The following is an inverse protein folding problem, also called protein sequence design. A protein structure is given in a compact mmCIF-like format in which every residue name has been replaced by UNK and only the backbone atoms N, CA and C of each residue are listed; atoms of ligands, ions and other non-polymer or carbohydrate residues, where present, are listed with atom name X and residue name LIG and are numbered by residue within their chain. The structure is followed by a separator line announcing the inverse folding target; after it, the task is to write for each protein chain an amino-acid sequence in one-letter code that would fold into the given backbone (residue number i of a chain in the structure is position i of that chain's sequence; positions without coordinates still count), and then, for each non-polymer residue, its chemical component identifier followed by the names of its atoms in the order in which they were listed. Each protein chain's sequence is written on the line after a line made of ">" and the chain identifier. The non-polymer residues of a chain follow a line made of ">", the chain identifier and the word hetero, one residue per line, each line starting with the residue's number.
data_IF_663890430772
#
_entry.id   IF_663890430772
#
_cell.length_a   1.000
_cell.length_b   1.000
_cell.length_c   1.000
_cell.angle_alpha   90.00
_cell.angle_beta   90.00
_cell.angle_gamma   90.00
#
_symmetry.space_group_name_H-M   'P 1'
#
loop_
_entity.id
_entity.type
_entity.pdbx_description
1 polymer ?
#
# COMPACT_ATOMS: atom_id res chain seq x y z
N UNK A 1 11.09 15.27 -3.62
CA UNK A 1 11.67 14.37 -4.10
C UNK A 1 12.34 13.94 -2.76
N UNK A 2 12.36 12.62 -2.81
CA UNK A 2 12.90 11.81 -1.90
C UNK A 2 14.32 11.47 -2.23
N UNK A 3 15.11 11.58 -1.96
CA UNK A 3 16.53 11.94 -1.81
C UNK A 3 16.61 10.29 -1.73
N UNK A 4 17.28 9.55 -2.30
CA UNK A 4 17.40 8.20 -2.88
C UNK A 4 18.20 7.43 -1.38
N UNK A 5 17.99 6.34 -1.01
CA UNK A 5 18.77 5.81 0.11
C UNK A 5 19.44 4.58 -0.03
N UNK A 6 21.21 4.54 -0.61
CA UNK A 6 21.80 3.38 -0.77
C UNK A 6 22.64 3.23 0.39
N UNK A 7 22.66 1.36 0.50
CA UNK A 7 23.04 1.08 1.66
C UNK A 7 24.32 0.24 0.68
N UNK A 8 25.36 0.32 1.45
CA UNK A 8 27.12 -0.14 1.16
C UNK A 8 26.49 -0.99 2.10
N UNK A 9 27.01 -2.22 2.01
CA UNK A 9 27.49 -3.63 3.09
C UNK A 9 28.82 -4.23 2.45
N UNK A 10 30.30 -3.57 3.15
CA UNK A 10 31.18 -4.53 2.54
C UNK A 10 32.29 -4.12 4.54
N UNK A 11 32.87 -5.35 4.25
CA UNK A 11 33.98 -5.65 5.66
C UNK A 11 35.39 -4.53 5.62
N UNK A 12 35.34 -4.55 4.25
CA UNK A 12 36.58 -3.33 4.35
C UNK A 12 36.26 -1.46 4.14
N UNK A 13 36.04 -0.91 5.27
CA UNK A 13 36.19 0.25 5.76
C UNK A 13 36.49 1.24 4.25
N UNK A 14 37.60 0.89 4.03
CA UNK A 14 38.70 1.24 2.46
C UNK A 14 37.76 1.49 1.47
N UNK A 15 37.20 0.50 0.80
CA UNK A 15 36.16 0.24 -0.19
C UNK A 15 35.05 0.89 -0.13
N UNK A 16 34.54 1.05 1.31
CA UNK A 16 33.18 2.24 1.60
C UNK A 16 33.05 3.21 1.58
N UNK A 17 34.47 4.11 1.77
CA UNK A 17 34.89 5.00 1.56
C UNK A 17 35.00 5.51 0.14
N UNK A 18 36.21 4.58 -0.86
CA UNK A 18 35.73 4.47 -2.13
C UNK A 18 34.40 4.61 -2.65
N UNK A 19 33.86 3.73 -2.36
CA UNK A 19 32.40 3.50 -3.02
C UNK A 19 30.97 5.12 -2.64
N UNK A 20 31.29 5.58 -1.64
CA UNK A 20 30.55 6.89 -0.78
C UNK A 20 31.15 7.84 -1.57
N UNK A 21 32.66 7.83 -1.60
CA UNK A 21 32.76 8.88 -2.78
C UNK A 21 32.47 9.13 -4.32
N UNK A 22 32.62 7.73 -4.63
CA UNK A 22 31.96 7.24 -5.87
C UNK A 22 30.46 7.54 -6.24
N UNK A 23 29.46 7.29 -5.61
CA UNK A 23 28.53 7.63 -5.27
C UNK A 23 27.81 8.87 -4.78
N UNK A 24 28.60 9.75 -4.73
CA UNK A 24 28.20 11.31 -3.83
C UNK A 24 27.51 11.78 -5.09
N UNK A 25 26.27 12.84 -4.21
CA UNK A 25 25.30 13.36 -5.35
C UNK A 25 24.16 12.48 -6.01
N UNK A 26 24.36 11.08 -5.39
CA UNK A 26 23.24 9.94 -6.17
C UNK A 26 22.19 9.37 -5.03
N UNK A 27 22.26 9.61 -3.67
CA UNK A 27 21.75 9.26 -3.03
C UNK A 27 22.69 9.91 -1.12
N UNK A 28 21.38 9.38 0.27
CA UNK A 28 21.97 9.51 1.06
C UNK A 28 22.69 7.62 1.31
N UNK A 29 23.99 8.19 1.49
CA UNK A 29 24.62 7.09 1.89
C UNK A 29 24.64 6.35 3.16
N UNK A 30 24.02 4.92 3.37
CA UNK A 30 24.28 4.07 4.55
C UNK A 30 25.32 2.93 4.48
N UNK A 31 25.93 2.74 5.39
CA UNK A 31 26.76 2.06 5.18
C UNK A 31 26.65 0.57 6.71
N UNK A 32 27.56 -0.23 6.12
CA UNK A 32 27.41 -1.37 7.05
C UNK A 32 29.11 -2.14 7.08
N UNK A 33 29.57 -2.83 8.25
CA UNK A 33 30.84 -3.68 7.86
C UNK A 33 30.67 -5.49 7.68
N UNK A 34 29.50 -5.42 8.35
CA UNK A 34 28.95 -7.13 8.67
C UNK A 34 27.73 -7.32 8.06
N UNK A 35 27.14 -8.69 7.57
CA UNK A 35 25.68 -8.62 6.88
C UNK A 35 24.86 -8.66 7.71
N UNK A 36 24.78 -9.32 9.21
CA UNK A 36 24.04 -8.70 10.02
C UNK A 36 23.78 -7.25 10.47
N UNK A 37 24.87 -6.31 10.32
CA UNK A 37 24.26 -5.11 10.79
C UNK A 37 23.84 -4.64 9.45
N UNK A 38 24.15 -4.81 7.83
CA UNK A 38 23.47 -4.85 6.59
C UNK A 38 21.97 -5.21 6.85
N UNK A 39 21.55 -6.30 6.83
CA UNK A 39 20.24 -6.24 7.35
C UNK A 39 19.17 -5.69 8.20
N UNK A 40 20.11 -5.42 9.34
CA UNK A 40 19.18 -4.64 10.45
C UNK A 40 19.32 -3.01 9.68
N UNK A 41 20.02 -2.84 8.93
CA UNK A 41 20.13 -1.49 8.52
C UNK A 41 18.63 -1.14 7.34
N UNK A 42 18.35 -2.47 6.76
CA UNK A 42 18.04 -2.11 5.48
C UNK A 42 16.94 -2.73 6.07
N UNK A 43 16.02 -3.04 7.25
CA UNK A 43 14.74 -3.15 7.93
C UNK A 43 14.41 -1.82 7.97
N UNK A 44 15.62 -1.08 8.82
CA UNK A 44 15.08 0.67 9.33
C UNK A 44 14.94 1.86 8.53
N UNK A 45 16.02 1.26 7.35
CA UNK A 45 16.17 2.54 6.42
C UNK A 45 14.94 2.40 5.11
N UNK A 46 15.06 0.98 4.92
CA UNK A 46 14.47 0.94 3.42
C UNK A 46 15.21 1.19 2.59
N UNK A 47 16.14 0.80 2.05
CA UNK A 47 17.15 1.27 0.75
C UNK A 47 16.64 1.22 -0.10
N UNK A 48 16.60 2.27 -1.31
CA UNK A 48 16.41 2.07 -3.08
C UNK A 48 17.21 1.03 -3.44
N UNK A 49 18.70 0.74 -2.95
CA UNK A 49 19.57 0.07 -3.28
C UNK A 49 20.52 -0.38 -2.85
N UNK A 50 20.42 -1.66 -2.74
CA UNK A 50 21.81 -2.13 -1.58
C UNK A 50 23.14 -2.50 -2.42
N UNK A 51 24.40 -2.07 -2.36
CA UNK A 51 25.54 -2.27 -3.08
C UNK A 51 26.31 -3.61 -2.02
N UNK A 52 26.83 -4.71 -2.17
CA UNK A 52 27.02 -6.07 -0.88
C UNK A 52 28.09 -6.08 -1.97
N UNK A 53 29.55 -6.41 -0.90
CA UNK A 53 30.41 -7.60 -0.79
C UNK A 53 30.43 -9.17 -1.25
N UNK A 54 30.03 -9.47 -1.97
CA UNK A 54 30.17 -11.16 -2.12
C UNK A 54 31.12 -11.55 -0.95
N UNK A 55 32.06 -11.24 0.08
CA UNK A 55 33.10 -11.94 1.02
C UNK A 55 33.40 -11.07 2.09
N UNK A 56 32.46 -11.33 3.34
CA UNK A 56 32.61 -10.89 4.21
C UNK A 56 33.16 -12.02 5.19
N UNK A 57 33.46 -11.95 6.51
CA UNK A 57 33.54 -12.80 7.52
C UNK A 57 32.20 -13.03 7.86
N UNK A 58 31.51 -13.95 8.32
CA UNK A 58 30.34 -14.35 9.02
C UNK A 58 29.79 -14.64 7.94
N UNK A 59 28.55 -13.79 8.14
CA UNK A 59 27.60 -14.06 7.19
C UNK A 59 28.14 -12.64 6.04
N UNK A 60 28.17 -14.01 4.77
CA UNK A 60 28.58 -13.67 3.66
C UNK A 60 27.52 -13.01 2.57
N UNK A 61 27.93 -11.75 1.77
CA UNK A 61 26.97 -11.31 0.73
C UNK A 61 25.63 -12.24 0.32
N UNK A 62 26.12 -13.26 -0.47
CA UNK A 62 24.92 -14.44 -1.19
C UNK A 62 23.79 -14.36 0.37
N UNK A 63 24.74 -15.04 1.30
CA UNK A 63 23.42 -15.57 2.52
C UNK A 63 22.34 -13.49 2.38
N UNK A 64 22.98 -12.66 2.42
CA UNK A 64 22.58 -11.55 3.10
C UNK A 64 21.33 -11.26 1.99
N UNK A 65 21.91 -11.66 0.31
CA UNK A 65 21.31 -11.23 -0.69
C UNK A 65 19.47 -11.92 -0.35
N UNK A 66 20.42 -13.57 -0.06
CA UNK A 66 19.01 -14.18 0.08
C UNK A 66 18.06 -14.15 1.00
N UNK A 67 18.33 -13.51 2.48
CA UNK A 67 17.62 -13.24 3.38
C UNK A 67 16.85 -11.74 3.08
N UNK A 68 17.31 -11.06 2.40
CA UNK A 68 16.56 -9.93 1.65
C UNK A 68 15.45 -10.39 0.51
N UNK A 69 15.80 -10.98 -0.23
CA UNK A 69 14.66 -11.82 -1.22
C UNK A 69 13.80 -12.98 -0.42
N UNK A 70 14.14 -12.92 0.60
CA UNK A 70 13.04 -14.12 1.75
C UNK A 70 12.32 -12.87 1.92
N UNK A 71 12.55 -11.54 2.39
CA UNK A 71 11.76 -10.70 3.12
C UNK A 71 10.31 -9.85 2.81
N UNK A 72 9.11 -10.07 2.28
CA UNK A 72 8.19 -9.93 1.68
C UNK A 72 8.41 -7.97 1.78
N UNK A 73 9.04 -7.29 2.91
CA UNK A 73 9.03 -6.12 2.61
C UNK A 73 10.51 -5.78 2.09
N UNK A 74 11.70 -6.23 1.69
CA UNK A 74 12.44 -6.10 1.36
C UNK A 74 12.82 -6.49 -0.12
N UNK A 75 12.34 -7.94 -0.57
CA UNK A 75 12.46 -8.00 -1.86
C UNK A 75 12.58 -7.81 -2.89
N UNK A 76 11.82 -6.34 -3.20
CA UNK A 76 11.59 -5.56 -4.30
C UNK A 76 13.24 -4.76 -4.36
N UNK A 77 14.03 -4.79 -3.29
CA UNK A 77 15.49 -3.99 -3.24
C UNK A 77 16.19 -4.52 -4.39
N UNK A 78 16.48 -3.66 -5.07
CA UNK A 78 17.81 -4.13 -6.34
C UNK A 78 19.20 -4.08 -5.32
N UNK A 79 19.74 -5.47 -5.33
CA UNK A 79 21.24 -5.32 -5.19
C UNK A 79 22.13 -5.95 -6.01
N UNK A 80 23.10 -4.86 -5.58
CA UNK A 80 24.45 -5.07 -6.83
C UNK A 80 25.48 -5.64 -6.00
N UNK A 81 26.27 -6.49 -6.28
CA UNK A 81 27.26 -7.31 -5.83
C UNK A 81 28.31 -7.03 -6.44
N UNK A 82 29.29 -6.42 -5.16
CA UNK A 82 30.63 -6.18 -5.89
C UNK A 82 31.68 -7.92 -5.09
N UNK A 83 32.54 -7.91 -6.37
CA UNK A 83 33.13 -9.43 -5.87
C UNK A 83 34.44 -9.39 -6.85
N UNK A 84 35.39 -10.22 -6.28
CA UNK A 84 36.91 -10.21 -6.37
C UNK A 84 37.11 -11.18 -7.47
N UNK A 85 36.32 -12.12 -7.65
CA UNK A 85 36.30 -13.36 -8.84
C UNK A 85 35.00 -13.24 -10.05
N UNK A 86 35.32 -13.06 -11.28
CA UNK A 86 34.47 -13.32 -12.44
C UNK A 86 34.70 -13.91 -12.97
N UNK A 87 34.40 -15.16 -12.03
CA UNK A 87 34.23 -16.33 -12.52
C UNK A 87 32.50 -16.57 -12.82
N UNK A 88 32.37 -17.11 -14.10
CA UNK A 88 30.89 -16.83 -14.54
C UNK A 88 30.16 -17.90 -13.65
N UNK A 89 30.53 -18.73 -12.80
CA UNK A 89 29.36 -19.51 -11.80
C UNK A 89 28.83 -19.20 -10.37
N UNK A 90 29.69 -17.89 -9.94
CA UNK A 90 29.50 -17.19 -8.55
C UNK A 90 28.71 -15.96 -9.24
N UNK A 91 28.60 -15.40 -11.00
CA UNK A 91 28.08 -14.36 -11.15
C UNK A 91 26.55 -15.17 -11.42
N UNK A 92 26.30 -16.33 -11.84
CA UNK A 92 25.29 -17.12 -12.47
C UNK A 92 24.11 -17.48 -10.81
N UNK A 93 25.15 -17.42 -9.63
CA UNK A 93 24.51 -18.07 -8.72
C UNK A 93 23.86 -16.78 -8.04
N UNK A 94 24.50 -15.85 -7.94
CA UNK A 94 24.02 -14.29 -7.57
C UNK A 94 22.63 -13.48 -8.41
N UNK A 95 22.98 -14.21 -9.85
CA UNK A 95 21.60 -13.97 -10.53
C UNK A 95 20.64 -14.38 -10.28
N UNK A 96 20.75 -15.62 -10.20
CA UNK A 96 19.31 -16.71 -9.52
C UNK A 96 19.32 -16.64 -8.01
N UNK A 97 19.86 -16.13 -6.97
CA UNK A 97 19.36 -15.78 -6.25
C UNK A 97 18.54 -13.90 -6.04
N UNK A 98 18.58 -13.47 -7.20
CA UNK A 98 17.95 -11.92 -7.52
C UNK A 98 18.09 -11.11 -7.09
N UNK A 99 19.67 -10.83 -7.74
CA UNK A 99 20.48 -9.46 -7.38
C UNK A 99 20.15 -9.17 -9.05
N UNK A 100 20.75 -7.66 -9.07
CA UNK A 100 19.93 -6.82 -10.31
C UNK A 100 21.56 -6.79 -11.15
N UNK A 101 22.55 -7.41 -10.73
CA UNK A 101 24.15 -6.82 -11.06
C UNK A 101 25.13 -7.34 -10.72
N UNK A 102 26.54 -6.89 -10.80
CA UNK A 102 27.55 -7.42 -10.30
C UNK A 102 29.03 -6.35 -10.99
N UNK A 103 29.95 -6.34 -9.99
CA UNK A 103 30.68 -5.41 -10.38
C UNK A 103 31.83 -6.02 -9.85
N UNK A 104 33.02 -6.43 -10.77
CA UNK A 104 34.08 -6.62 -10.61
C UNK A 104 35.05 -5.85 -9.93
N UNK A 105 36.18 -6.25 -8.61
CA UNK A 105 36.98 -5.39 -8.46
C UNK A 105 38.14 -5.30 -9.29
N UNK A 106 39.12 -4.60 -9.86
CA UNK A 106 39.08 -3.65 -8.71
C UNK A 106 37.92 -2.43 -9.25
N UNK A 107 37.28 -1.63 -8.36
CA UNK A 107 36.26 -0.67 -8.33
C UNK A 107 36.87 0.10 -9.03
N UNK A 108 35.54 0.29 -10.30
CA UNK A 108 36.21 1.74 -10.89
C UNK A 108 34.81 2.59 -10.99
N UNK A 109 35.08 3.72 -10.37
CA UNK A 109 34.20 4.61 -9.75
C UNK A 109 33.11 4.99 -10.91
N UNK A 110 33.33 5.33 -11.78
CA UNK A 110 32.51 6.12 -13.17
C UNK A 110 31.76 4.56 -13.31
N UNK A 111 32.01 3.25 -13.22
CA UNK A 111 30.95 2.48 -13.57
C UNK A 111 30.21 1.86 -12.62
N UNK A 112 30.80 1.98 -11.61
CA UNK A 112 29.64 1.78 -10.13
C UNK A 112 28.61 2.86 -10.10
N UNK A 113 28.86 4.49 -10.57
CA UNK A 113 28.35 5.32 -10.58
C UNK A 113 27.32 5.37 -11.75
N UNK A 114 27.80 4.91 -12.64
CA UNK A 114 26.76 4.63 -14.05
C UNK A 114 25.39 3.18 -13.74
N UNK A 115 26.34 2.47 -13.02
CA UNK A 115 25.18 0.80 -13.02
C UNK A 115 24.29 1.20 -11.59
N UNK A 116 24.92 2.07 -10.53
CA UNK A 116 23.90 2.29 -9.63
C UNK A 116 22.55 3.29 -9.81
N UNK A 117 23.15 4.22 -10.53
CA UNK A 117 22.17 5.20 -11.71
C UNK A 117 21.33 4.52 -12.12
N UNK A 118 21.64 3.52 -12.86
CA UNK A 118 20.70 2.92 -14.09
C UNK A 118 19.31 2.04 -13.32
N UNK A 119 20.13 1.23 -12.12
CA UNK A 119 19.28 0.62 -11.26
C UNK A 119 18.43 1.80 -10.51
N UNK A 120 18.71 2.52 -9.82
CA UNK A 120 17.91 3.45 -9.29
C UNK A 120 16.94 4.31 -10.47
N UNK A 121 16.96 4.69 -11.44
CA UNK A 121 16.29 4.93 -12.70
C UNK A 121 15.12 3.75 -12.45
N UNK A 122 15.26 2.48 -12.74
CA UNK A 122 15.07 1.78 -12.90
C UNK A 122 13.58 1.20 -11.67
N UNK A 123 14.06 1.02 -10.10
CA UNK A 123 13.15 1.27 -9.47
C UNK A 123 12.81 2.56 -9.49
N UNK A 124 12.79 3.58 -9.41
CA UNK A 124 11.93 4.86 -9.40
C UNK A 124 11.16 4.48 -10.75
N UNK A 125 11.21 4.16 -11.62
CA UNK A 125 10.30 4.14 -12.84
C UNK A 125 9.15 2.46 -12.60
N UNK A 126 9.65 1.70 -11.92
CA UNK A 126 8.36 0.68 -11.65
C UNK A 126 8.02 1.02 -10.02
N UNK A 127 8.59 1.90 -9.48
CA UNK A 127 7.72 2.26 -8.21
C UNK A 127 6.37 3.48 -8.39
N UNK A 128 6.81 4.04 -9.53
CA UNK A 128 5.96 5.03 -10.49
C UNK A 128 4.78 4.27 -11.32
N UNK A 129 5.09 2.86 -11.64
CA UNK A 129 3.81 2.46 -12.58
C UNK A 129 3.45 1.84 -11.13
N UNK A 130 3.92 1.06 -10.42
CA UNK A 130 2.99 0.57 -8.88
C UNK A 130 2.11 1.44 -8.52
N UNK A 131 2.33 2.68 -8.28
CA UNK A 131 1.72 4.27 -7.94
C UNK A 131 0.66 3.96 -8.60
N UNK A 132 0.79 4.15 -10.16
CA UNK A 132 -0.39 5.20 -10.95
C UNK A 132 -1.14 3.18 -11.20
N UNK A 133 -0.38 2.35 -11.11
CA UNK A 133 -1.44 0.88 -11.13
C UNK A 133 -2.34 1.01 -9.91
N UNK A 134 -2.10 1.26 -8.90
CA UNK A 134 -2.30 1.17 -7.57
C UNK A 134 -3.60 2.05 -7.09
N UNK A 135 -3.28 3.22 -7.24
CA UNK A 135 -4.02 4.59 -7.51
C UNK A 135 -4.96 5.15 -8.28
N UNK A 136 -5.75 5.81 -7.90
CA UNK A 136 -7.08 6.97 -9.21
C UNK A 136 -6.66 7.85 -8.68
N UNK A 137 -6.27 7.95 -10.74
CA UNK A 137 -5.55 9.42 -11.05
C UNK A 137 -6.12 10.23 -10.62
N UNK A 138 -7.60 10.58 -10.13
CA UNK A 138 -7.99 11.72 -9.61
C UNK A 138 -7.76 12.64 -8.13
N UNK A 139 -7.90 11.44 -7.38
CA UNK A 139 -8.15 11.34 -5.97
C UNK A 139 -7.04 10.90 -5.39
N UNK A 140 -6.14 10.49 -5.68
CA UNK A 140 -4.98 9.49 -5.44
C UNK A 140 -5.17 8.67 -4.52
N UNK A 141 -6.38 8.27 -4.17
CA UNK A 141 -6.82 7.35 -3.16
C UNK A 141 -6.55 5.54 -3.96
N UNK A 142 -6.02 4.70 -3.03
CA UNK A 142 -6.63 3.71 -4.04
C UNK A 142 -6.81 3.49 -4.81
N UNK A 143 -7.09 2.64 -6.26
CA UNK A 143 -8.18 2.04 -7.04
C UNK A 143 -9.06 0.98 -6.64
N UNK A 144 -9.86 0.24 -7.37
CA UNK A 144 -10.83 -0.36 -7.05
C UNK A 144 -10.25 -2.14 -6.90
N UNK A 145 -9.31 -2.08 -7.96
CA UNK A 145 -8.10 -3.14 -8.12
C UNK A 145 -7.23 -3.48 -6.73
N UNK A 146 -6.53 -2.21 -6.12
CA UNK A 146 -6.32 -2.29 -5.35
C UNK A 146 -6.86 -2.49 -3.79
N UNK A 147 -8.01 -2.22 -3.84
CA UNK A 147 -9.01 -2.48 -2.85
C UNK A 147 -9.52 -4.32 -2.75
N UNK A 148 -9.63 -4.47 -3.99
CA UNK A 148 -10.51 -6.15 -4.19
C UNK A 148 -9.18 -6.87 -3.69
N UNK A 149 -7.93 -6.65 -4.02
CA UNK A 149 -7.05 -7.20 -3.57
C UNK A 149 -6.50 -7.23 -1.79
N UNK A 150 -6.70 -6.27 -1.46
CA UNK A 150 -6.46 -6.03 0.40
C UNK A 150 -8.39 -6.89 0.68
N UNK A 151 -8.91 -6.72 0.31
CA UNK A 151 -10.35 -7.34 0.67
C UNK A 151 -10.16 -9.19 0.30
N UNK A 152 -9.46 -9.78 -0.94
CA UNK A 152 -9.47 -11.02 -0.23
C UNK A 152 -7.91 -11.41 0.46
N UNK A 153 -6.95 -10.40 0.83
CA UNK A 153 -6.04 -10.84 1.71
C UNK A 153 -6.70 -10.84 3.18
N UNK A 154 -7.71 -9.58 3.79
CA UNK A 154 -8.25 -9.41 4.72
C UNK A 154 -9.14 -10.88 4.97
N UNK A 155 -9.99 -10.96 4.08
CA UNK A 155 -10.84 -12.47 3.98
C UNK A 155 -10.60 -13.59 4.74
N UNK A 156 -9.48 -13.44 4.09
CA UNK A 156 -8.46 -15.02 4.44
C UNK A 156 -7.92 -14.57 5.73
N UNK A 157 -7.34 -13.78 6.02
CA UNK A 157 -6.97 -13.16 7.42
C UNK A 157 -7.61 -13.20 8.66
N UNK A 158 -9.09 -12.89 8.44
CA UNK A 158 -10.48 -12.80 9.26
C UNK A 158 -10.69 -14.53 9.44
N UNK A 159 -10.75 -15.00 8.35
CA UNK A 159 -11.31 -16.49 8.67
C UNK A 159 -9.73 -17.65 9.13
N UNK A 160 -8.85 -17.04 9.34
CA UNK A 160 -7.84 -17.71 9.82
C UNK A 160 -7.75 -17.29 11.51
N UNK A 161 -7.69 -15.90 11.83
CA UNK A 161 -7.21 -15.70 12.93
C UNK A 161 -8.51 -15.37 13.76
N UNK A 162 -9.51 -15.40 13.51
CA UNK A 162 -11.02 -14.67 14.20
C UNK A 162 -10.61 -13.85 14.38
N UNK A 163 -10.40 -12.67 13.53
CA UNK A 163 -10.43 -11.00 13.89
C UNK A 163 -11.43 -10.60 12.92
N UNK A 164 -12.27 -9.46 13.43
CA UNK A 164 -13.34 -8.78 12.86
C UNK A 164 -12.49 -8.31 11.70
N UNK A 165 -13.37 -7.87 10.07
CA UNK A 165 -13.24 -6.91 9.50
C UNK A 165 -14.42 -6.59 8.53
N UNK A 166 -14.20 -5.45 8.65
CA UNK A 166 -15.53 -4.32 8.13
C UNK A 166 -15.26 -4.05 6.65
N UNK A 167 -16.55 -3.52 5.87
CA UNK A 167 -16.60 -3.06 4.72
C UNK A 167 -17.12 -1.81 4.60
N UNK A 168 -16.99 -0.57 3.90
CA UNK A 168 -17.89 0.95 4.28
C UNK A 168 -18.33 0.93 2.96
N UNK A 169 -19.00 0.86 2.07
CA UNK A 169 -19.35 1.38 0.98
C UNK A 169 -19.55 2.95 0.98
N UNK A 170 -19.68 3.68 0.22
CA UNK A 170 -20.38 4.75 0.28
C UNK A 170 -20.88 5.54 -0.95
N UNK A 171 -21.45 6.36 -1.22
CA UNK A 171 -21.66 7.20 -2.55
C UNK A 171 -22.23 8.64 -2.07
N UNK A 172 -21.63 9.67 -3.31
CA UNK A 172 -22.10 11.23 -2.74
C UNK A 172 -23.80 11.26 -3.73
N UNK A 173 -24.41 11.74 -2.66
CA UNK A 173 -25.95 12.07 -3.07
C UNK A 173 -25.93 12.62 -3.94
N UNK A 174 -27.02 12.44 -5.11
CA UNK A 174 -27.39 13.27 -6.36
C UNK A 174 -25.96 13.71 -6.84
N UNK A 175 -24.94 12.92 -7.28
CA UNK A 175 -23.64 13.63 -7.80
C UNK A 175 -23.69 13.44 -9.03
N UNK A 176 -24.82 12.98 -10.11
CA UNK A 176 -24.66 13.32 -11.11
C UNK A 176 -25.67 14.40 -11.69
N UNK A 177 -26.46 15.42 -10.40
CA UNK A 177 -27.17 16.29 -10.66
C UNK A 177 -26.44 17.68 -9.95
N UNK A 178 -25.16 17.08 -9.34
CA UNK A 178 -24.38 17.84 -8.98
C UNK A 178 -23.57 18.37 -10.28
N UNK A 179 -22.87 17.36 -11.01
CA UNK A 179 -22.44 17.68 -12.44
C UNK A 179 -23.06 18.35 -13.63
N UNK A 180 -24.99 17.81 -13.93
CA UNK A 180 -25.69 18.65 -14.28
C UNK A 180 -25.68 20.29 -13.84
N UNK A 181 -25.52 20.90 -12.71
CA UNK A 181 -25.85 22.09 -12.43
C UNK A 181 -24.48 22.79 -12.33
N UNK A 182 -23.08 21.98 -11.53
CA UNK A 182 -22.36 23.14 -11.58
C UNK A 182 -21.10 22.47 -12.72
N UNK A 183 -21.24 21.71 -13.32
CA UNK A 183 -20.38 21.28 -14.65
C UNK A 183 -19.01 20.24 -14.27
N UNK A 184 -18.69 19.37 -14.81
CA UNK A 184 -17.69 18.14 -14.45
C UNK A 184 -16.39 18.90 -13.75
N UNK A 185 -16.07 19.91 -14.48
CA UNK A 185 -14.65 20.26 -13.25
C UNK A 185 -15.33 20.37 -11.78
N UNK A 186 -16.21 20.85 -11.40
CA UNK A 186 -16.57 21.39 -10.14
C UNK A 186 -17.24 19.78 -9.48
N UNK A 187 -17.87 18.56 -10.13
CA UNK A 187 -17.60 17.48 -9.65
C UNK A 187 -16.43 16.80 -9.77
N UNK A 188 -15.07 17.12 -10.04
CA UNK A 188 -13.83 16.85 -9.95
C UNK A 188 -13.33 17.02 -9.05
N UNK A 189 -13.57 18.34 -8.76
CA UNK A 189 -12.73 19.28 -7.26
C UNK A 189 -14.14 18.36 -5.80
N UNK A 190 -14.85 18.12 -6.24
CA UNK A 190 -16.00 17.54 -5.38
C UNK A 190 -15.46 16.30 -4.60
N UNK A 191 -15.06 15.47 -5.67
CA UNK A 191 -14.40 13.91 -5.60
C UNK A 191 -13.06 14.58 -4.75
N UNK A 192 -12.64 15.27 -5.32
CA UNK A 192 -11.24 15.16 -4.56
C UNK A 192 -11.34 16.22 -3.06
N UNK A 193 -12.10 16.99 -2.68
CA UNK A 193 -12.57 17.12 -1.31
C UNK A 193 -13.20 15.99 -0.61
N UNK A 194 -13.84 15.15 -0.69
CA UNK A 194 -14.51 13.94 -0.74
C UNK A 194 -13.33 12.87 -0.49
N UNK A 195 -11.99 12.88 -1.30
CA UNK A 195 -11.47 11.91 -0.89
C UNK A 195 -10.52 12.17 0.64
N UNK A 196 -9.76 13.48 0.32
CA UNK A 196 -9.14 14.06 1.58
C UNK A 196 -10.25 13.94 2.64
N UNK A 197 -11.31 14.26 2.57
CA UNK A 197 -12.16 14.03 4.05
C UNK A 197 -12.25 12.36 4.65
N UNK A 198 -12.10 11.52 3.66
CA UNK A 198 -12.20 9.92 3.77
C UNK A 198 -10.63 9.15 4.20
N UNK A 199 -9.86 10.45 3.66
CA UNK A 199 -8.24 9.93 4.25
C UNK A 199 -8.16 10.29 6.00
N UNK A 200 -9.02 11.39 6.39
CA UNK A 200 -8.76 11.51 7.58
C UNK A 200 -9.31 10.65 8.49
N UNK A 201 -10.41 9.97 8.11
CA UNK A 201 -11.52 9.29 8.92
C UNK A 201 -10.32 7.65 8.73
N UNK A 202 -9.98 7.18 7.74
CA UNK A 202 -8.65 6.27 8.11
C UNK A 202 -7.93 6.18 9.01
N UNK A 203 -7.69 6.40 10.24
CA UNK A 203 -6.94 6.45 11.30
C UNK A 203 -5.82 5.48 11.48
N UNK A 204 -5.45 4.39 11.10
CA UNK A 204 -4.52 3.07 10.99
C UNK A 204 -3.86 3.40 9.68
N UNK A 205 -2.71 2.64 9.98
CA UNK A 205 -1.74 2.33 8.61
C UNK A 205 -2.37 1.23 8.20
N UNK A 206 -3.25 0.44 8.76
CA UNK A 206 -3.71 -1.08 7.94
C UNK A 206 -5.46 -0.69 7.37
N UNK A 207 -5.74 0.37 7.26
CA UNK A 207 -7.45 0.89 6.99
C UNK A 207 -6.77 1.26 5.26
N UNK A 208 -8.10 0.47 4.34
CA UNK A 208 -7.22 1.03 2.87
C UNK A 208 -9.02 2.13 2.70
N UNK A 209 -8.52 3.35 2.04
CA UNK A 209 -9.65 3.97 1.29
C UNK A 209 -8.87 4.19 -0.14
N UNK A 210 -10.38 4.07 -0.79
CA UNK A 210 -10.14 3.37 -2.25
C UNK A 210 -11.52 4.50 -3.13
N UNK A 211 -11.30 4.22 -3.90
CA UNK A 211 -12.81 5.11 -5.03
C UNK A 211 -12.72 3.70 -5.59
N UNK A 212 -14.25 3.43 -5.33
CA UNK A 212 -14.60 2.20 -5.62
C UNK A 212 -15.21 2.53 -7.47
N UNK A 213 -15.34 3.57 -7.98
CA UNK A 213 -16.06 3.57 -9.19
C UNK A 213 -16.64 5.35 -9.56
N UNK A 214 -16.45 5.93 -10.57
CA UNK A 214 -17.56 7.37 -10.38
C UNK A 214 -17.06 7.82 -9.47
N UNK A 215 -18.63 8.06 -8.40
CA UNK A 215 -18.95 8.81 -7.12
C UNK A 215 -18.66 8.28 -6.27
N UNK A 216 -18.86 6.56 -6.16
CA UNK A 216 -18.32 5.76 -4.93
C UNK A 216 -17.07 5.43 -4.56
N UNK A 217 -17.06 5.30 -3.58
CA UNK A 217 -15.66 5.29 -2.78
C UNK A 217 -16.08 3.60 -1.20
N UNK A 218 -15.08 3.42 -1.28
CA UNK A 218 -15.16 2.53 -0.21
C UNK A 218 -13.76 2.48 0.95
N UNK A 219 -14.04 1.82 2.33
CA UNK A 219 -12.95 1.64 3.42
C UNK A 219 -13.04 0.43 3.77
N UNK A 220 -12.07 -0.37 3.68
CA UNK A 220 -11.53 -1.53 4.43
C UNK A 220 -10.58 -1.43 5.66
N UNK A 221 -12.09 -1.67 6.38
CA UNK A 221 -11.24 -1.51 8.28
C UNK A 221 -11.04 -2.68 8.50
N UNK A 222 -9.78 -3.61 8.34
CA UNK A 222 -9.47 -4.80 9.27
C UNK A 222 -9.04 -4.10 10.76
N UNK A 223 -9.45 -5.65 11.21
CA UNK A 223 -9.48 -5.61 13.41
C UNK A 223 -10.67 -4.73 13.81
N UNK A 224 -11.46 -4.58 12.60
CA UNK A 224 -12.75 -3.67 13.33
C UNK A 224 -14.31 -4.39 13.27
N UNK A 225 -14.80 -4.22 14.28
CA UNK A 225 -16.32 -4.99 14.27
C UNK A 225 -17.34 -3.67 14.12
N UNK A 226 -18.37 -4.54 14.19
CA UNK A 226 -19.44 -3.47 13.63
C UNK A 226 -19.89 -2.41 14.37
N UNK A 227 -19.59 -1.84 15.63
CA UNK A 227 -19.78 -0.90 16.42
C UNK A 227 -18.10 0.20 15.82
N UNK A 228 -17.39 -0.32 15.84
CA UNK A 228 -16.38 0.38 14.77
C UNK A 228 -16.68 0.92 13.44
N UNK A 229 -16.85 0.05 12.70
CA UNK A 229 -17.04 0.77 11.62
C UNK A 229 -18.25 1.80 11.30
N UNK A 230 -19.45 1.97 12.56
CA UNK A 230 -20.17 2.95 12.85
C UNK A 230 -19.65 3.87 12.76
N UNK A 231 -18.84 4.19 13.91
CA UNK A 231 -18.35 5.14 14.34
C UNK A 231 -17.50 5.60 13.25
N UNK A 232 -16.91 5.22 12.29
CA UNK A 232 -15.96 5.38 11.33
C UNK A 232 -17.05 5.98 10.50
N UNK A 233 -18.20 5.63 10.00
CA UNK A 233 -19.19 5.92 8.97
C UNK A 233 -20.21 7.31 9.90
N UNK A 234 -20.45 7.66 10.83
CA UNK A 234 -20.53 8.86 11.38
C UNK A 234 -19.81 9.64 11.15
N UNK A 235 -18.28 9.09 11.23
CA UNK A 235 -17.57 10.61 11.73
C UNK A 235 -17.04 10.74 10.29
N UNK A 236 -17.30 9.90 9.16
CA UNK A 236 -17.71 10.43 7.62
C UNK A 236 -18.47 11.08 7.29
N UNK A 237 -19.94 11.30 7.81
CA UNK A 237 -21.06 12.14 7.84
C UNK A 237 -20.32 13.43 8.18
N UNK A 238 -19.95 13.90 9.59
CA UNK A 238 -19.79 14.84 9.87
C UNK A 238 -18.21 15.21 9.00
N UNK A 239 -17.32 14.71 8.51
CA UNK A 239 -16.19 15.39 7.82
C UNK A 239 -16.63 15.80 6.54
N UNK A 240 -17.69 15.17 6.05
CA UNK A 240 -18.30 15.65 4.65
C UNK A 240 -18.90 16.56 4.73
N UNK A 241 -19.88 16.88 6.01
CA UNK A 241 -20.45 17.76 6.39
C UNK A 241 -19.30 19.09 6.54
N UNK A 242 -18.48 19.07 7.08
CA UNK A 242 -17.64 20.18 7.58
C UNK A 242 -17.09 20.47 5.92
N UNK A 243 -17.08 19.85 4.66
CA UNK A 243 -16.92 20.77 3.74
C UNK A 243 -17.42 21.95 3.39
N UNK A 244 -18.68 22.05 3.75
CA UNK A 244 -19.92 22.52 3.27
C UNK A 244 -19.77 23.24 2.10
N UNK A 245 -19.77 21.95 0.83
CA UNK A 245 -19.63 22.32 -0.52
C UNK A 245 -21.40 22.36 -0.60
N UNK A 246 -21.88 23.37 -1.11
CA UNK A 246 -23.27 23.66 -1.82
C UNK A 246 -23.27 22.65 -3.20
N UNK A 247 -24.74 22.54 -2.66
CA UNK A 247 -25.14 21.69 -3.64
C UNK A 247 -26.56 21.94 -3.93
N UNK A 248 -27.43 23.05 -4.59
CA UNK A 248 -28.67 23.55 -4.99
C UNK A 248 -29.32 22.46 -5.51
N UNK A 249 -29.50 21.69 -5.76
CA UNK A 249 -30.22 20.51 -6.54
C UNK A 249 -30.64 19.33 -5.45
N UNK A 250 -29.68 19.56 -4.14
CA UNK A 250 -29.96 17.99 -2.98
C UNK A 250 -31.07 19.13 -1.93
N UNK A 251 -31.81 18.25 -1.53
CA UNK A 251 -33.08 18.65 -0.37
C UNK A 251 -32.15 18.68 0.56
N UNK A 252 -30.57 18.46 0.81
CA UNK A 252 -30.12 19.34 1.92
C UNK A 252 -29.43 20.39 1.97
N UNK A 253 -29.06 20.97 0.61
CA UNK A 253 -28.64 22.22 -0.04
C UNK A 253 -27.05 22.08 -0.13
N UNK A 254 -26.32 21.19 0.47
CA UNK A 254 -24.76 20.65 0.49
C UNK A 254 -24.82 19.29 0.24
N UNK A 255 -23.49 18.95 -0.25
CA UNK A 255 -23.20 17.58 -0.91
C UNK A 255 -23.13 16.82 0.51
N UNK A 256 -23.62 15.58 0.44
CA UNK A 256 -24.20 14.30 1.64
C UNK A 256 -23.59 13.13 1.14
N UNK A 257 -23.43 12.31 1.76
CA UNK A 257 -23.10 10.66 1.10
C UNK A 257 -23.92 9.87 1.95
N UNK A 258 -24.04 9.11 1.30
CA UNK A 258 -24.95 7.56 1.45
C UNK A 258 -24.45 6.72 1.69
N UNK A 259 -24.01 5.55 2.95
CA UNK A 259 -23.16 4.55 3.24
C UNK A 259 -24.18 3.27 3.99
N UNK A 260 -23.01 2.23 3.26
CA UNK A 260 -23.54 1.12 3.68
C UNK A 260 -22.70 0.47 4.48
N UNK A 261 -22.79 -0.40 5.56
CA UNK A 261 -21.78 -1.14 6.31
C UNK A 261 -21.90 -2.24 6.39
N UNK A 262 -20.70 -3.15 6.22
CA UNK A 262 -20.48 -4.55 6.20
C UNK A 262 -20.26 -5.01 7.62
N UNK A 263 -19.63 -5.75 8.37
CA UNK A 263 -19.06 -6.06 9.50
C UNK A 263 -19.09 -7.82 9.35
N UNK A 264 -18.43 -8.13 9.40
CA UNK A 264 -18.04 -9.71 9.81
C UNK A 264 -17.44 -9.64 11.12
N UNK A 265 -18.07 -10.34 12.36
CA UNK A 265 -17.54 -10.55 13.50
C UNK A 265 -17.66 -12.09 13.98
N UNK A 266 -16.10 -12.83 14.08
CA UNK A 266 -16.50 -14.48 14.18
C UNK A 266 -16.99 -14.47 15.72
N UNK A 267 -17.95 -15.47 15.70
CA UNK A 267 -18.36 -15.91 16.50
C UNK A 267 -17.87 -17.18 17.35
N UNK A 268 -17.37 -17.14 18.72
CA UNK A 268 -16.29 -18.66 19.47
C UNK A 268 -17.70 -19.84 19.28
N UNK A 269 -17.06 -21.11 19.08
CA UNK A 269 -15.85 -21.09 18.05
C UNK A 269 -15.60 -21.26 16.85
N UNK A 270 -14.38 -20.67 16.32
CA UNK A 270 -13.82 -20.25 15.07
C UNK A 270 -14.51 -21.84 14.69
N UNK A 271 -15.58 -22.22 14.40
CA UNK A 271 -15.59 -23.20 13.30
C UNK A 271 -15.40 -22.59 11.61
N UNK A 272 -14.56 -23.26 10.94
CA UNK A 272 -13.75 -23.10 9.33
C UNK A 272 -14.61 -22.34 8.86
N UNK A 273 -15.02 -20.73 8.78
CA UNK A 273 -16.04 -20.10 8.02
C UNK A 273 -14.85 -19.68 7.30
N UNK A 274 -15.03 -19.54 5.70
CA UNK A 274 -14.50 -18.50 4.93
C UNK A 274 -15.22 -17.60 4.48
N UNK A 275 -14.77 -16.60 4.69
CA UNK A 275 -15.43 -15.08 4.25
C UNK A 275 -14.84 -15.05 3.35
N UNK A 276 -15.42 -14.65 2.14
CA UNK A 276 -15.40 -14.17 1.33
C UNK A 276 -15.95 -12.84 1.18
N UNK A 277 -14.76 -12.51 -0.05
CA UNK A 277 -15.23 -10.60 -0.78
C UNK A 277 -16.60 -10.28 -1.30
N UNK A 278 -16.64 -11.29 -1.64
CA UNK A 278 -18.41 -11.03 -2.39
C UNK A 278 -19.19 -11.15 -1.42
N UNK A 279 -19.20 -11.86 -0.03
CA UNK A 279 -20.21 -11.40 0.75
C UNK A 279 -20.40 -10.24 1.76
N UNK A 280 -19.42 -9.32 1.93
CA UNK A 280 -18.72 -8.61 2.60
C UNK A 280 -19.17 -6.99 1.37
N UNK A 281 -19.36 -7.71 0.16
CA UNK A 281 -19.51 -6.45 -1.12
C UNK A 281 -20.66 -6.51 -1.13
N UNK A 282 -21.46 -7.84 -1.03
CA UNK A 282 -22.95 -7.59 -1.03
C UNK A 282 -24.34 -7.28 -0.22
N UNK A 283 -23.52 -7.45 0.96
CA UNK A 283 -23.79 -6.88 2.38
C UNK A 283 -23.65 -5.49 2.85
N UNK A 284 -22.39 -5.12 1.87
CA UNK A 284 -22.51 -3.25 1.86
C UNK A 284 -23.25 -2.85 1.26
N UNK A 285 -23.16 -3.25 -0.21
CA UNK A 285 -23.95 -2.84 -1.32
C UNK A 285 -25.12 -2.72 -0.74
N UNK A 286 -25.91 -3.84 -0.35
CA UNK A 286 -27.52 -3.82 0.02
C UNK A 286 -27.69 -2.77 1.36
N UNK A 287 -26.81 -2.48 2.40
CA UNK A 287 -26.78 -1.50 3.42
C UNK A 287 -26.90 -0.07 2.67
N UNK A 288 -26.04 -0.27 1.46
CA UNK A 288 -26.29 1.22 0.90
C UNK A 288 -27.21 1.48 -0.02
N UNK A 289 -27.72 0.50 -0.64
CA UNK A 289 -29.00 0.62 -1.00
C UNK A 289 -30.47 1.19 -0.47
N UNK A 290 -30.36 0.33 1.04
CA UNK A 290 -31.04 0.62 1.89
C UNK A 290 -31.14 2.47 2.94
N UNK A 291 -29.98 2.38 2.86
CA UNK A 291 -29.66 3.97 3.00
C UNK A 291 -30.11 4.94 1.61
N UNK A 292 -30.10 4.95 0.67
CA UNK A 292 -30.21 5.69 -0.25
C UNK A 292 -31.91 5.61 -0.59
N UNK A 293 -32.58 4.14 -0.15
CA UNK A 293 -33.95 4.63 -0.17
C UNK A 293 -34.69 5.05 0.89
N UNK A 294 -33.74 5.15 1.75
CA UNK A 294 -34.24 5.62 3.58
C UNK A 294 -34.40 7.37 3.71
N UNK A 295 -33.73 7.77 2.24
CA UNK A 295 -34.10 9.67 2.18
C UNK A 295 -32.21 9.77 2.36
N UNK A 296 -31.18 9.41 1.90
CA UNK A 296 -30.58 9.39 1.81
C UNK A 296 -29.31 9.83 2.51
N UNK A 297 -28.28 10.47 3.13
CA UNK A 297 -27.46 11.38 3.83
C UNK A 297 -27.42 10.69 5.05
N UNK A 298 -27.57 9.41 4.98
CA UNK A 298 -27.62 8.56 6.61
C UNK A 298 -27.01 6.85 6.25
N UNK A 299 -26.26 6.49 7.26
CA UNK A 299 -25.82 5.36 7.11
C UNK A 299 -26.54 3.98 7.53
N UNK A 300 -26.72 2.63 7.06
CA UNK A 300 -27.34 1.51 7.40
C UNK A 300 -26.18 0.74 7.54
N UNK A 301 -26.39 -0.61 8.08
CA UNK A 301 -25.66 -1.75 8.44
C UNK A 301 -26.21 -2.48 8.61
N UNK A 302 -25.25 -3.78 7.99
CA UNK A 302 -25.90 -5.31 7.95
C UNK A 302 -24.27 -5.94 8.78
N UNK A 303 -24.87 -7.13 9.23
CA UNK A 303 -23.25 -8.04 9.63
C UNK A 303 -23.38 -9.13 8.68
N UNK A 304 -22.44 -9.53 8.67
CA UNK A 304 -22.20 -11.23 7.64
C UNK A 304 -22.19 -11.83 8.65
N UNK A 305 -23.30 -13.39 8.94
CA UNK A 305 -22.98 -14.08 9.82
C UNK A 305 -22.11 -14.53 10.38
N UNK A 306 -21.24 -15.00 11.26
CA UNK A 306 -20.23 -15.47 11.74
C UNK A 306 -20.43 -16.50 11.36
N UNK A 307 -21.71 -17.74 11.48
CA UNK A 307 -21.59 -19.19 11.28
C UNK A 307 -22.27 -19.14 9.88
N UNK A 308 -21.71 -20.74 9.19
CA UNK A 308 -22.48 -21.23 7.93
C UNK A 308 -23.89 -20.88 8.25
N UNK A 309 -24.51 -20.73 7.10
CA UNK A 309 -26.07 -20.84 6.69
C UNK A 309 -26.42 -21.78 6.97
N UNK A 310 -27.31 -22.80 8.32
CA UNK A 310 -27.62 -23.87 8.28
C UNK A 310 -28.21 -24.39 6.82
N UNK A 311 -27.99 -25.05 6.01
CA UNK A 311 -29.35 -25.66 4.99
C UNK A 311 -29.77 -26.30 5.24
#
# INVERSE_FOLDING_TARGET
>A
MHDAIILLVDDDTLAIRALSKALNGLGQIRFATSGEEGLRIARESFPDLVILDSEMPGMNGFQVCEALKKDPVLEAIPVIFITSHSEGDMEEAGLALGAVDFIAKPIRPAIVAARVRTHLRLKQALDRLNVLAQTDGLTGLSNRRTLDAALERECVRASRSGSAVSLVLLDIDFFKRYNDTYGHIQGDQCLVLVSAALRRCAKRAIDVVARYGGEEFALLLPDTGADGAREVAEHIHQEVALLGIPHSASDKGQVSVSIGVASFVPVEPVAHRHLTPAELLKAADAALYEAKTAGRACSRQRDVPGEPATG
#
